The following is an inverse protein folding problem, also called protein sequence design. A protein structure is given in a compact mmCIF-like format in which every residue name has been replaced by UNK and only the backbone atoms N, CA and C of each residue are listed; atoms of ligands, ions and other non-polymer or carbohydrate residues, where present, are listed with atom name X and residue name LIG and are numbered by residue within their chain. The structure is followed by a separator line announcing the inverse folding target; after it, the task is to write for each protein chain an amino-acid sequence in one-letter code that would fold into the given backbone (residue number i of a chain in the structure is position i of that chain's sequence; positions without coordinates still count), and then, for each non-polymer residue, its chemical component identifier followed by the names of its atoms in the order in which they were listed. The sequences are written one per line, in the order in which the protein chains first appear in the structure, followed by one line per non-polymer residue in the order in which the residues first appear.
data_IF_933459047840
#
_entry.id   IF_933459047840
#
_cell.length_a   1.000
_cell.length_b   1.000
_cell.length_c   1.000
_cell.angle_alpha   90.00
_cell.angle_beta   90.00
_cell.angle_gamma   90.00
#
_symmetry.space_group_name_H-M   'P 1'
#
loop_
_entity.id
_entity.type
_entity.pdbx_description
1 polymer ?
#
# COMPACT_ATOMS: atom_id res chain seq x y z
N UNK A 1 -13.43 -30.61 -12.90
CA UNK A 1 -12.78 -29.74 -11.55
C UNK A 1 -13.44 -29.66 -10.72
N UNK A 2 -13.69 -30.31 -9.63
CA UNK A 2 -14.34 -30.15 -7.97
C UNK A 2 -14.70 -28.49 -7.94
N UNK A 3 -15.74 -28.27 -7.74
CA UNK A 3 -16.06 -26.59 -7.36
C UNK A 3 -15.13 -26.27 -5.94
N UNK A 4 -15.21 -27.33 -5.35
CA UNK A 4 -14.73 -27.21 -3.61
C UNK A 4 -13.48 -26.97 -3.74
N UNK A 5 -12.61 -27.56 -4.74
CA UNK A 5 -11.23 -27.12 -4.51
C UNK A 5 -10.72 -25.37 -5.11
N UNK A 6 -11.63 -25.03 -5.66
CA UNK A 6 -11.52 -23.75 -5.63
C UNK A 6 -11.92 -22.69 -4.65
N UNK A 7 -12.10 -23.05 -3.89
CA UNK A 7 -12.60 -22.58 -2.17
C UNK A 7 -10.82 -23.28 -1.53
N UNK A 8 -10.53 -21.71 -0.67
CA UNK A 8 -9.61 -22.27 0.04
C UNK A 8 -9.46 -21.62 1.15
N UNK A 9 -9.85 -22.50 2.12
CA UNK A 9 -10.21 -22.13 3.46
C UNK A 9 -8.78 -21.92 4.68
N UNK A 10 -9.13 -20.47 4.42
CA UNK A 10 -8.17 -19.97 5.52
C UNK A 10 -8.15 -20.89 7.03
N UNK A 11 -9.43 -21.08 7.45
CA UNK A 11 -9.21 -21.25 8.80
C UNK A 11 -8.58 -23.06 9.28
N UNK A 12 -8.13 -23.91 7.87
CA UNK A 12 -7.75 -24.94 7.59
C UNK A 12 -5.88 -25.08 7.76
N UNK A 13 -5.46 -23.64 7.73
CA UNK A 13 -4.28 -23.58 7.83
C UNK A 13 -3.63 -23.38 9.68
N UNK A 14 -3.11 -24.36 9.21
CA UNK A 14 -2.17 -24.73 10.95
C UNK A 14 -1.69 -23.63 10.39
N UNK A 15 -1.63 -22.38 11.48
CA UNK A 15 -0.68 -21.17 11.54
C UNK A 15 0.25 -22.12 13.18
N UNK A 16 1.44 -22.24 12.40
CA UNK A 16 2.09 -22.34 13.48
C UNK A 16 2.77 -21.26 14.24
N UNK A 17 1.82 -20.54 14.27
CA UNK A 17 1.90 -18.88 14.97
C UNK A 17 2.82 -19.35 16.54
N UNK A 18 3.97 -19.01 15.99
CA UNK A 18 4.95 -18.74 17.19
C UNK A 18 4.42 -17.39 17.92
N UNK A 19 3.50 -17.35 18.90
CA UNK A 19 2.64 -16.64 19.12
C UNK A 19 3.67 -16.22 20.30
N UNK A 20 4.51 -15.96 20.20
CA UNK A 20 5.78 -15.57 21.60
C UNK A 20 5.93 -13.91 20.91
N UNK A 21 5.28 -13.03 21.74
CA UNK A 21 5.45 -11.37 21.85
C UNK A 21 6.93 -11.17 21.57
N UNK A 22 7.87 -11.80 21.85
CA UNK A 22 9.39 -12.14 21.78
C UNK A 22 10.03 -11.64 20.27
N UNK A 23 9.34 -12.46 19.86
CA UNK A 23 9.30 -13.22 18.24
C UNK A 23 9.77 -11.67 17.96
N UNK A 24 8.93 -10.48 17.66
CA UNK A 24 9.54 -9.53 17.00
C UNK A 24 10.56 -8.56 17.64
N UNK A 25 12.46 -8.80 16.98
CA UNK A 25 12.89 -8.08 18.03
C UNK A 25 13.18 -6.47 17.19
N UNK A 26 12.00 -6.41 16.47
CA UNK A 26 11.99 -4.99 15.77
C UNK A 26 10.61 -4.51 16.31
N UNK A 27 10.07 -4.72 16.79
CA UNK A 27 8.75 -4.29 17.25
C UNK A 27 7.35 -4.29 16.27
N UNK A 28 6.45 -4.02 16.30
CA UNK A 28 5.44 -3.95 15.35
C UNK A 28 5.28 -2.38 14.42
N UNK A 29 4.89 -2.74 13.96
CA UNK A 29 4.59 -1.35 12.78
C UNK A 29 3.65 -1.08 12.08
N UNK A 30 2.88 0.05 12.07
CA UNK A 30 2.00 0.38 11.51
C UNK A 30 1.79 0.95 9.90
N UNK A 31 1.53 0.02 9.39
CA UNK A 31 0.89 0.60 7.53
C UNK A 31 -0.46 1.35 7.60
N UNK A 32 -0.37 2.42 7.35
CA UNK A 32 -1.47 2.98 7.26
C UNK A 32 -2.17 2.85 5.76
N UNK A 33 -2.89 2.60 5.54
CA UNK A 33 -4.00 2.33 3.67
C UNK A 33 -4.60 3.24 3.99
N UNK A 34 -4.64 3.96 4.62
CA UNK A 34 -6.59 5.15 4.39
C UNK A 34 -6.59 5.80 3.13
N UNK A 35 -4.82 5.85 2.74
CA UNK A 35 -4.82 6.86 1.21
C UNK A 35 -5.01 6.32 0.17
N UNK A 36 -5.19 5.17 0.46
CA UNK A 36 -5.07 3.76 -0.65
C UNK A 36 -6.43 2.91 -0.59
N UNK A 37 -6.20 2.31 0.38
CA UNK A 37 -7.78 1.42 0.25
C UNK A 37 -8.33 2.21 1.20
N UNK A 38 -8.45 2.39 1.98
CA UNK A 38 -9.08 3.40 2.54
C UNK A 38 -10.41 4.07 1.46
N UNK A 39 -9.70 4.79 0.78
CA UNK A 39 -10.38 5.53 -0.57
C UNK A 39 -10.97 4.79 -1.27
N UNK A 40 -10.73 2.94 -1.91
CA UNK A 40 -11.83 2.55 -2.69
C UNK A 40 -12.94 2.13 -1.90
N UNK A 41 -13.40 2.37 -0.91
CA UNK A 41 -14.57 2.00 -0.74
C UNK A 41 -15.62 2.88 -1.22
N UNK A 42 -16.69 2.76 -1.84
CA UNK A 42 -17.27 2.89 -1.97
C UNK A 42 -18.53 3.94 -1.64
N UNK A 43 -18.48 4.37 -0.67
CA UNK A 43 -18.98 5.35 0.36
C UNK A 43 -17.85 6.29 1.20
N UNK A 44 -16.35 6.59 0.44
CA UNK A 44 -15.50 7.22 0.66
C UNK A 44 -15.41 8.29 -0.17
N UNK A 45 -15.73 9.80 0.15
CA UNK A 45 -15.24 11.12 -0.69
C UNK A 45 -13.65 10.55 -0.89
N UNK A 46 -13.56 11.14 -1.99
CA UNK A 46 -12.02 11.52 -2.48
C UNK A 46 -11.58 12.47 -2.32
N UNK A 47 -10.54 12.56 -1.62
CA UNK A 47 -10.24 14.13 -0.37
C UNK A 47 -9.59 14.89 -1.12
N UNK A 48 -9.34 16.33 -1.44
CA UNK A 48 -8.27 16.80 -1.73
C UNK A 48 -6.97 17.24 -1.46
N UNK A 49 -6.12 17.37 -2.47
CA UNK A 49 -4.64 16.81 -1.72
C UNK A 49 -3.83 17.58 -0.70
N UNK A 50 -5.03 19.08 -0.25
CA UNK A 50 -4.78 19.36 1.10
C UNK A 50 -5.15 18.82 2.03
N UNK A 51 -6.27 17.98 1.49
CA UNK A 51 -6.99 17.27 3.06
C UNK A 51 -5.91 15.99 3.21
N UNK A 52 -5.10 14.97 1.85
CA UNK A 52 -4.68 14.00 2.11
C UNK A 52 -3.12 14.47 2.91
N UNK A 53 -2.58 15.90 2.85
CA UNK A 53 -1.24 16.76 3.43
C UNK A 53 -1.80 16.43 4.84
N UNK A 54 -3.22 16.91 5.18
CA UNK A 54 -2.99 17.05 6.43
C UNK A 54 -3.50 15.92 7.50
N UNK A 55 -4.40 14.71 6.34
CA UNK A 55 -3.86 13.57 6.81
C UNK A 55 -2.30 13.29 7.32
N UNK A 56 -1.47 12.93 6.70
CA UNK A 56 -0.25 12.80 6.56
C UNK A 56 0.34 13.02 7.74
N UNK A 57 0.06 14.64 8.07
CA UNK A 57 0.29 15.09 9.24
C UNK A 57 0.57 14.72 10.44
N UNK A 58 -0.83 14.28 10.49
CA UNK A 58 -1.44 13.60 11.92
C UNK A 58 -0.87 11.77 12.05
N UNK A 59 -0.73 11.48 10.70
CA UNK A 59 0.25 10.14 10.53
C UNK A 59 1.23 10.22 11.26
N UNK A 60 2.59 10.96 10.84
CA UNK A 60 3.60 11.73 11.43
C UNK A 60 3.37 11.89 12.53
N UNK A 61 2.37 12.65 13.37
CA UNK A 61 2.38 13.10 14.77
C UNK A 61 2.38 11.94 15.79
N UNK A 62 1.27 10.85 14.90
CA UNK A 62 1.30 9.55 15.87
C UNK A 62 1.89 8.33 15.81
N UNK A 63 3.10 8.94 15.16
CA UNK A 63 4.03 7.75 15.01
C UNK A 63 3.71 6.48 13.41
N UNK A 64 3.08 6.82 13.11
CA UNK A 64 2.85 6.06 12.06
C UNK A 64 3.81 5.38 11.35
N UNK A 65 4.60 4.17 11.32
CA UNK A 65 6.08 4.56 10.64
C UNK A 65 5.88 4.10 9.33
N UNK A 66 4.91 3.54 8.62
CA UNK A 66 4.78 3.50 7.04
C UNK A 66 3.33 3.56 6.75
N UNK A 67 3.35 4.35 5.17
CA UNK A 67 2.10 5.03 4.73
C UNK A 67 2.00 4.21 3.49
N UNK A 68 0.55 3.89 2.95
CA UNK A 68 0.93 3.87 1.68
C UNK A 68 -0.07 4.99 0.43
N UNK A 69 0.64 5.92 -0.23
CA UNK A 69 0.74 6.97 -0.72
C UNK A 69 -0.89 6.84 -1.91
N UNK A 70 -1.05 5.57 -2.35
CA UNK A 70 -2.06 5.37 -3.56
C UNK A 70 -1.37 4.49 -4.49
N UNK A 71 -2.11 4.07 -5.31
CA UNK A 71 -1.75 3.60 -6.64
C UNK A 71 -1.61 4.22 -8.02
N UNK A 72 -0.25 4.33 -8.35
CA UNK A 72 0.24 5.36 -9.01
C UNK A 72 -0.70 4.54 -10.52
N UNK A 73 -0.25 3.42 -10.70
CA UNK A 73 -0.88 2.95 -12.04
C UNK A 73 -2.98 3.07 -12.10
N UNK A 74 -3.13 3.90 -11.01
CA UNK A 74 -4.56 3.97 -11.48
C UNK A 74 -5.01 5.06 -12.18
N UNK A 75 -3.75 6.34 -12.36
CA UNK A 75 -3.75 7.09 -13.51
C UNK A 75 -2.96 8.43 -13.23
N UNK A 76 -3.08 9.59 -13.88
CA UNK A 76 -2.48 10.67 -13.79
C UNK A 76 -2.10 11.54 -12.53
N UNK A 77 -3.55 11.65 -12.12
CA UNK A 77 -4.23 12.35 -10.69
C UNK A 77 -3.52 11.76 -9.80
N UNK A 78 -3.57 10.42 -9.80
CA UNK A 78 -2.75 9.69 -8.68
C UNK A 78 -1.29 10.18 -8.67
N UNK A 79 -0.55 10.02 -9.61
CA UNK A 79 0.51 10.51 -9.46
C UNK A 79 0.86 11.73 -9.55
N UNK A 80 0.25 12.48 -9.46
CA UNK A 80 0.24 13.94 -8.82
C UNK A 80 0.24 14.16 -7.43
N UNK A 81 -1.11 13.54 -7.12
CA UNK A 81 -1.09 13.61 -5.83
C UNK A 81 -0.07 12.92 -4.44
N UNK A 82 0.67 11.88 -5.26
CA UNK A 82 1.58 10.84 -4.58
C UNK A 82 2.88 12.08 -4.76
N UNK A 83 2.90 13.09 -5.75
CA UNK A 83 4.19 13.79 -5.97
C UNK A 83 4.09 14.40 -5.00
N UNK A 84 2.50 15.17 -4.84
CA UNK A 84 2.79 16.10 -3.96
C UNK A 84 2.63 15.81 -2.74
N UNK A 85 2.23 14.63 -2.04
CA UNK A 85 2.57 14.13 -1.11
C UNK A 85 4.54 13.96 -0.60
N UNK A 86 4.73 13.37 -1.16
CA UNK A 86 6.13 13.02 -1.27
C UNK A 86 7.01 14.12 -1.17
N UNK A 87 6.86 15.25 -1.65
CA UNK A 87 7.07 16.98 -1.84
C UNK A 87 6.99 17.32 -0.25
N UNK A 88 6.14 16.93 0.48
CA UNK A 88 5.64 17.40 1.57
C UNK A 88 6.28 16.51 2.59
N UNK A 89 6.44 15.06 2.68
CA UNK A 89 6.97 14.56 3.17
C UNK A 89 8.59 14.99 3.29
N UNK A 90 9.10 15.32 2.21
CA UNK A 90 10.79 15.63 1.80
C UNK A 90 11.04 16.87 2.31
N UNK A 91 10.48 18.20 2.43
CA UNK A 91 10.38 19.23 2.62
C UNK A 91 10.02 19.49 4.23
N UNK A 92 9.23 18.97 4.82
CA UNK A 92 9.57 18.65 6.17
C UNK A 92 10.15 17.55 6.84
N UNK A 93 11.33 16.77 6.20
CA UNK A 93 12.03 15.59 6.85
C UNK A 93 11.36 14.79 8.06
N UNK A 94 9.88 14.17 7.42
CA UNK A 94 9.42 12.89 8.13
C UNK A 94 9.88 11.85 8.09
N UNK A 95 9.92 11.03 9.03
CA UNK A 95 10.13 9.98 9.59
C UNK A 95 9.21 8.89 8.86
N UNK A 96 7.77 8.86 8.58
CA UNK A 96 6.92 7.96 8.30
C UNK A 96 7.91 7.73 6.93
N UNK A 97 7.67 6.15 6.20
CA UNK A 97 8.26 5.60 5.69
C UNK A 97 7.10 5.43 3.59
N UNK A 98 7.29 6.51 3.11
CA UNK A 98 6.63 6.22 2.18
C UNK A 98 6.20 4.73 1.27
N UNK A 99 5.01 4.71 1.13
CA UNK A 99 4.96 3.55 -0.01
C UNK A 99 3.35 3.55 -0.89
N UNK A 100 3.62 2.82 -2.03
CA UNK A 100 2.35 2.80 -3.01
C UNK A 100 2.16 1.73 -3.85
N UNK A 101 0.59 1.20 -3.41
CA UNK A 101 0.41 -0.39 -4.10
C UNK A 101 0.74 -0.42 -5.53
N UNK A 102 1.00 -1.08 -6.20
CA UNK A 102 1.24 -1.54 -7.14
C UNK A 102 1.24 -2.89 -8.09
N UNK A 103 0.34 -3.07 -9.49
CA UNK A 103 0.48 -4.47 -9.86
C UNK A 103 1.50 -4.51 -10.49
N UNK A 104 1.58 -5.94 -10.83
CA UNK A 104 2.81 -6.87 -11.06
C UNK A 104 2.79 -6.40 -12.93
N UNK A 105 2.78 -4.82 -13.64
CA UNK A 105 2.61 -4.26 -14.21
C UNK A 105 3.94 -3.44 -14.72
N UNK A 106 4.80 -3.27 -15.79
CA UNK A 106 5.70 -1.76 -15.81
C UNK A 106 4.72 -0.64 -16.08
N UNK A 107 3.94 -0.69 -16.19
CA UNK A 107 3.18 0.94 -16.61
C UNK A 107 2.72 0.96 -14.91
N UNK A 108 2.48 0.18 -13.71
CA UNK A 108 2.63 0.69 -12.66
C UNK A 108 3.72 1.09 -11.93
N UNK A 109 4.42 0.45 -12.39
CA UNK A 109 5.86 0.36 -11.59
C UNK A 109 6.79 1.45 -12.22
N UNK A 110 7.01 1.85 -13.16
CA UNK A 110 6.96 3.01 -13.67
C UNK A 110 7.67 4.06 -12.87
N UNK A 111 6.44 4.57 -13.13
CA UNK A 111 6.04 5.77 -12.29
C UNK A 111 6.33 5.88 -10.99
N UNK A 112 6.51 5.06 -9.83
CA UNK A 112 6.91 5.11 -9.22
C UNK A 112 8.57 5.19 -9.02
N UNK A 113 9.38 4.55 -9.88
CA UNK A 113 10.30 4.76 -9.74
C UNK A 113 10.68 5.68 -10.22
N UNK A 114 10.29 6.86 -11.12
CA UNK A 114 10.31 7.98 -11.55
C UNK A 114 10.54 9.14 -10.19
N UNK A 115 8.93 8.89 -9.62
CA UNK A 115 8.73 9.63 -7.98
C UNK A 115 10.33 9.52 -7.30
N UNK A 116 10.57 8.08 -7.26
CA UNK A 116 11.60 7.88 -6.21
C UNK A 116 12.88 8.45 -6.55
N UNK A 117 13.49 8.35 -7.62
CA UNK A 117 14.21 9.48 -8.51
C UNK A 117 14.29 10.46 -8.63
N UNK A 118 12.79 11.23 -8.96
CA UNK A 118 12.60 12.67 -8.39
C UNK A 118 13.06 13.23 -6.76
N UNK A 119 12.44 12.60 -5.94
CA UNK A 119 12.62 12.62 -4.68
C UNK A 119 13.42 12.95 -3.69
N UNK A 120 14.12 11.65 -4.34
CA UNK A 120 15.70 10.71 -3.63
C UNK A 120 15.31 10.17 -2.16
N UNK A 121 14.51 9.48 -2.21
CA UNK A 121 13.63 9.25 -1.24
C UNK A 121 13.54 7.04 -1.52
N UNK A 122 13.60 6.61 -0.58
CA UNK A 122 13.17 5.16 -0.85
C UNK A 122 11.71 4.95 -0.84
N UNK A 123 11.09 4.77 -1.50
CA UNK A 123 9.72 4.01 -1.61
C UNK A 123 9.31 3.08 -2.00
N UNK A 124 8.04 2.40 -0.87
CA UNK A 124 8.13 0.89 -1.02
C UNK A 124 7.14 0.51 -2.18
N UNK A 125 7.37 0.04 -3.14
CA UNK A 125 6.46 -0.95 -3.33
C UNK A 125 5.88 -2.05 -2.88
N UNK A 126 4.68 -1.93 -3.22
CA UNK A 126 3.80 -2.87 -2.30
C UNK A 126 2.97 -3.40 -3.84
N UNK A 127 3.85 -4.55 -4.45
CA UNK A 127 3.31 -5.31 -5.24
C UNK A 127 2.18 -6.24 -4.83
N UNK A 128 1.43 -6.33 -5.61
CA UNK A 128 0.51 -7.27 -5.10
C UNK A 128 -0.05 -8.34 -6.44
N UNK A 129 -0.35 -9.73 -5.99
CA UNK A 129 -0.99 -10.07 -7.31
C UNK A 129 -1.78 -11.57 -6.71
N UNK A 130 -3.32 -11.74 -7.40
CA UNK A 130 -3.76 -12.48 -6.95
C UNK A 130 -3.74 -14.22 -7.31
N UNK A 131 -3.40 -15.23 -6.31
CA UNK A 131 -2.94 -16.58 -6.58
C UNK A 131 -4.08 -17.51 -5.77
N UNK A 132 -5.08 -16.86 -5.66
CA UNK A 132 -6.34 -17.88 -5.01
C UNK A 132 -6.66 -18.87 -6.16
N UNK A 133 -7.15 -20.01 -5.31
CA UNK A 133 -7.08 -20.96 -6.87
C UNK A 133 -8.22 -20.76 -7.55
N UNK A 134 -9.29 -19.92 -7.28
CA UNK A 134 -10.53 -19.47 -8.10
C UNK A 134 -9.99 -18.43 -8.72
N UNK A 135 -9.28 -17.67 -8.54
CA UNK A 135 -8.59 -16.77 -9.17
C UNK A 135 -7.71 -17.10 -10.20
N UNK A 136 -7.15 -17.67 -9.84
CA UNK A 136 -5.81 -18.83 -11.40
C UNK A 136 -7.24 -19.67 -12.09
N UNK A 137 -7.81 -19.96 -11.76
CA UNK A 137 -8.92 -21.16 -12.64
C UNK A 137 -9.49 -19.90 -13.89
N UNK A 138 -10.22 -18.90 -12.95
CA UNK A 138 -10.83 -17.40 -13.94
C UNK A 138 -9.61 -16.91 -15.12
N UNK A 139 -8.57 -16.91 -14.42
CA UNK A 139 -7.62 -16.05 -14.81
C UNK A 139 -7.21 -17.00 -16.08
N UNK A 140 -7.27 -18.19 -16.15
CA UNK A 140 -6.61 -19.02 -17.12
C UNK A 140 -4.88 -19.22 -16.86
N UNK A 141 -4.80 -19.12 -15.98
CA UNK A 141 -3.29 -19.28 -15.37
C UNK A 141 -2.89 -20.80 -15.19
#
# INVERSE_FOLDING_TARGET
MDERSLIYDWNTIEYELNRNPNNHPHGVWFDDETLRDGLQSPSARNPTIEQKIELLDYMEKLGIQKVDLGLPGAGPFHVEHIDAMLTHITENDYQIRPGAAVRTLMQDIEPLVELQEKHGIPIQASAFLGTSPIRQYAEGW
#
